data_IF_131047940619
#
_entry.id   IF_131047940619
#
_cell.length_a   1.000
_cell.length_b   1.000
_cell.length_c   1.000
_cell.angle_alpha   90.00
_cell.angle_beta   90.00
_cell.angle_gamma   90.00
#
_symmetry.space_group_name_H-M   'P 1'
#
loop_
_entity.id
_entity.type
_entity.pdbx_description
1 polymer ?
#
# COMPACT_ATOMS: atom_id res chain seq x y z
N UNK A 1 -23.18 0.39 -16.81
CA UNK A 1 -22.34 1.03 -16.03
C UNK A 1 -20.98 0.12 -15.46
N UNK A 2 -20.69 -0.76 -15.73
CA UNK A 2 -19.13 -1.50 -15.55
C UNK A 2 -18.45 -0.80 -16.47
N UNK A 3 -18.68 0.06 -17.73
CA UNK A 3 -17.58 0.67 -18.26
C UNK A 3 -17.51 1.73 -17.43
N UNK A 4 -17.74 2.56 -16.89
CA UNK A 4 -17.94 3.22 -15.78
C UNK A 4 -16.86 3.38 -14.60
N UNK A 5 -17.34 2.03 -13.58
CA UNK A 5 -16.18 1.35 -13.16
C UNK A 5 -14.95 0.82 -13.33
N UNK A 6 -14.85 0.20 -14.33
CA UNK A 6 -13.76 -0.01 -15.17
C UNK A 6 -12.76 0.98 -15.42
N UNK A 7 -13.72 1.80 -16.13
CA UNK A 7 -12.39 3.21 -16.21
C UNK A 7 -11.84 4.30 -15.01
N UNK A 8 -12.95 4.18 -14.21
CA UNK A 8 -12.49 4.64 -12.79
C UNK A 8 -11.17 4.45 -12.38
N UNK A 9 -11.53 2.47 -12.29
CA UNK A 9 -10.36 2.06 -11.31
C UNK A 9 -9.05 1.93 -12.39
N UNK A 10 -9.15 1.50 -13.63
CA UNK A 10 -8.14 1.28 -14.23
C UNK A 10 -7.34 3.31 -14.12
N UNK A 11 -8.14 4.36 -15.05
CA UNK A 11 -7.18 5.83 -14.98
C UNK A 11 -6.70 6.46 -13.71
N UNK A 12 -8.14 6.04 -12.47
CA UNK A 12 -7.62 6.67 -11.06
C UNK A 12 -7.07 6.14 -10.03
N UNK A 13 -7.67 4.66 -9.71
CA UNK A 13 -7.64 4.21 -8.55
C UNK A 13 -6.17 2.81 -9.06
N UNK A 14 -5.83 2.38 -9.77
CA UNK A 14 -4.59 1.69 -9.26
C UNK A 14 -3.41 2.60 -9.83
N UNK A 15 -3.18 3.96 -10.29
CA UNK A 15 -2.13 4.41 -10.06
C UNK A 15 -2.41 5.34 -8.94
N UNK A 16 -3.47 5.65 -8.52
CA UNK A 16 -3.32 5.79 -7.06
C UNK A 16 -2.65 5.08 -5.98
N UNK A 17 -2.88 3.73 -5.92
CA UNK A 17 -2.46 2.72 -5.14
C UNK A 17 -1.13 2.81 -5.26
N UNK A 18 -0.79 2.70 -6.63
CA UNK A 18 1.05 2.98 -6.74
C UNK A 18 1.92 3.66 -6.26
N UNK A 19 0.84 5.27 -6.68
CA UNK A 19 1.39 6.42 -6.51
C UNK A 19 1.67 6.44 -4.42
N UNK A 20 0.92 5.97 -3.88
CA UNK A 20 0.48 6.14 -2.28
C UNK A 20 1.27 4.63 -1.77
N UNK A 21 1.67 3.89 -2.63
CA UNK A 21 2.56 3.16 -2.13
C UNK A 21 4.40 3.27 -1.97
N UNK A 22 4.08 4.02 -3.43
CA UNK A 22 5.36 4.49 -3.33
C UNK A 22 6.06 5.36 -2.35
N UNK A 23 4.92 6.71 -2.05
CA UNK A 23 5.05 7.77 -1.44
C UNK A 23 5.26 7.14 -0.11
N UNK A 24 4.39 5.76 0.46
CA UNK A 24 5.20 5.11 1.67
C UNK A 24 6.65 4.68 1.68
N UNK A 25 6.81 3.95 0.99
CA UNK A 25 8.49 3.02 0.43
C UNK A 25 9.36 4.56 0.73
N UNK A 26 9.18 5.72 0.06
CA UNK A 26 9.58 6.76 0.08
C UNK A 26 10.04 7.68 1.29
N UNK A 27 9.11 7.27 2.04
CA UNK A 27 9.05 8.23 3.47
C UNK A 27 9.48 7.04 4.52
N UNK A 28 9.37 6.02 4.05
CA UNK A 28 10.13 4.92 5.12
C UNK A 28 11.65 5.16 4.93
N UNK A 29 12.22 5.04 3.18
CA UNK A 29 13.60 5.11 3.14
C UNK A 29 13.91 5.94 3.93
N UNK A 30 13.02 7.50 3.86
CA UNK A 30 13.49 8.55 4.40
C UNK A 30 13.61 8.76 6.23
N UNK A 31 13.21 7.76 6.61
CA UNK A 31 13.19 7.69 7.77
C UNK A 31 14.25 6.92 8.63
N UNK A 32 14.60 5.94 7.54
CA UNK A 32 16.05 4.88 7.61
C UNK A 32 16.75 6.00 7.27
N UNK A 33 17.03 6.75 6.40
CA UNK A 33 18.19 7.49 6.28
C UNK A 33 18.29 8.51 7.63
N UNK A 34 17.00 9.38 7.94
CA UNK A 34 17.78 10.35 9.06
C UNK A 34 18.22 9.77 10.51
N UNK A 35 17.44 8.72 10.52
CA UNK A 35 17.84 7.54 12.11
C UNK A 35 19.02 6.94 11.35
N UNK A 36 19.72 7.05 11.06
CA UNK A 36 21.32 6.66 10.03
C UNK A 36 21.64 8.01 9.95
N UNK A 37 21.69 9.11 9.69
CA UNK A 37 23.05 10.62 9.81
C UNK A 37 22.64 10.93 10.77
N UNK A 38 21.93 10.84 11.62
CA UNK A 38 21.80 11.65 12.89
C UNK A 38 22.46 10.86 13.97
N UNK A 39 22.94 9.51 14.23
CA UNK A 39 23.57 8.98 15.44
C UNK A 39 23.37 9.48 16.88
N UNK A 40 24.38 10.45 16.65
CA UNK A 40 24.68 11.24 17.72
C UNK A 40 23.69 12.70 18.45
N UNK A 41 22.83 12.47 17.59
CA UNK A 41 21.58 13.12 17.67
C UNK A 41 19.96 12.63 18.30
N UNK A 42 19.57 12.26 19.46
CA UNK A 42 18.64 11.62 19.98
C UNK A 42 17.39 12.04 19.29
N UNK A 43 16.97 13.28 19.73
CA UNK A 43 15.80 13.84 19.13
C UNK A 43 15.25 13.61 17.38
N UNK A 44 16.39 14.04 16.50
CA UNK A 44 16.24 13.39 14.94
C UNK A 44 16.68 11.84 15.11
N UNK A 45 17.35 11.15 15.55
CA UNK A 45 17.17 9.47 15.60
C UNK A 45 15.88 9.63 16.07
N UNK A 46 14.96 9.88 17.22
CA UNK A 46 13.74 9.58 17.37
C UNK A 46 12.51 10.01 16.21
N UNK A 47 12.40 11.04 15.72
CA UNK A 47 11.84 11.82 14.74
C UNK A 47 12.09 10.49 13.33
N UNK A 48 13.64 10.16 13.12
CA UNK A 48 13.99 9.04 12.10
C UNK A 48 12.77 7.80 12.41
N UNK A 49 12.92 7.24 13.58
CA UNK A 49 12.18 6.35 13.73
C UNK A 49 10.56 6.35 13.85
N UNK A 50 10.35 7.61 14.14
CA UNK A 50 8.95 7.74 13.76
C UNK A 50 8.33 7.70 12.24
N UNK A 51 8.93 8.03 11.61
CA UNK A 51 9.00 8.41 10.18
C UNK A 51 8.89 6.60 9.37
N UNK A 52 10.13 5.87 9.85
CA UNK A 52 9.95 4.31 9.59
C UNK A 52 8.93 3.79 10.10
N UNK A 53 8.42 3.98 10.96
CA UNK A 53 6.63 3.69 12.12
C UNK A 53 5.84 3.76 10.89
N UNK A 54 5.43 5.02 10.95
CA UNK A 54 4.41 5.66 9.86
C UNK A 54 4.50 4.78 8.60
N UNK A 55 5.72 4.82 8.03
CA UNK A 55 6.06 3.84 6.31
C UNK A 55 5.79 3.09 6.70
N UNK A 56 6.47 2.25 7.87
CA UNK A 56 5.54 0.47 7.67
C UNK A 56 4.26 0.28 8.04
N UNK A 57 3.78 1.35 8.75
CA UNK A 57 1.91 0.65 8.92
C UNK A 57 1.63 1.20 7.60
N UNK A 58 1.88 1.83 6.89
CA UNK A 58 1.14 2.55 5.32
C UNK A 58 1.46 1.25 4.58
N UNK A 59 2.87 0.68 5.09
CA UNK A 59 3.16 -0.79 3.84
C UNK A 59 2.43 -1.21 4.18
N UNK A 60 2.13 -1.62 5.54
CA UNK A 60 0.92 -2.60 6.23
C UNK A 60 -0.01 -3.02 5.68
N UNK A 61 -0.64 -1.58 5.41
CA UNK A 61 -1.81 -1.90 5.42
C UNK A 61 -2.65 -2.00 4.00
N UNK A 62 -1.72 -1.51 3.11
CA UNK A 62 -1.60 -1.92 1.77
C UNK A 62 -1.53 -3.90 1.59
N UNK A 63 -0.63 -4.27 1.62
CA UNK A 63 -0.40 -5.62 1.66
C UNK A 63 -1.84 -6.74 2.87
N UNK A 64 -2.24 -6.09 3.78
CA UNK A 64 -3.37 -6.40 4.71
C UNK A 64 -4.39 -6.46 4.31
N UNK A 65 -4.71 -5.15 2.74
CA UNK A 65 -6.02 -5.22 2.34
C UNK A 65 -5.37 -6.55 1.13
N UNK A 66 -4.64 -6.86 0.03
CA UNK A 66 -4.75 -7.95 -0.44
C UNK A 66 -4.52 -9.03 0.29
N UNK A 67 -4.50 -9.24 1.87
CA UNK A 67 -4.20 -10.44 2.23
C UNK A 67 -6.01 -10.76 2.88
N UNK A 68 -6.24 -9.83 3.40
CA UNK A 68 -7.51 -9.81 3.74
C UNK A 68 -8.78 -10.20 2.52
N UNK A 69 -8.33 -9.37 1.34
CA UNK A 69 -8.73 -9.77 -0.31
C UNK A 69 -9.31 -10.99 -0.41
N UNK A 70 -7.85 -11.95 -0.40
CA UNK A 70 -7.45 -13.03 -1.13
C UNK A 70 -8.13 -14.18 -0.15
N UNK A 71 -7.97 -13.59 1.54
CA UNK A 71 -8.75 -14.69 2.22
C UNK A 71 -10.45 -14.68 2.06
N UNK A 72 -11.27 -13.85 1.96
CA UNK A 72 -12.68 -13.32 1.50
C UNK A 72 -12.63 -14.22 0.32
N UNK A 73 -12.22 -13.96 -0.40
CA UNK A 73 -12.07 -14.68 -2.31
C UNK A 73 -12.11 -16.20 -2.12
N UNK A 74 -11.30 -16.93 -0.84
CA UNK A 74 -11.22 -18.12 -1.07
C UNK A 74 -12.40 -18.94 0.10
N UNK A 75 -12.45 -17.91 1.05
CA UNK A 75 -13.63 -18.37 2.17
C UNK A 75 -14.98 -18.91 0.80
N UNK A 76 -15.01 -17.55 0.35
CA UNK A 76 -16.29 -18.00 -0.89
C UNK A 76 -16.13 -18.74 -2.07
N UNK A 77 -15.10 -18.98 -2.18
CA UNK A 77 -15.07 -19.52 -3.53
C UNK A 77 -15.22 -18.84 -4.42
N UNK A 78 -14.49 -17.53 -4.70
CA UNK A 78 -14.89 -16.75 -5.96
C UNK A 78 -14.13 -16.76 -6.67
N UNK A 79 -14.07 -17.17 -7.76
CA UNK A 79 -13.00 -17.41 -9.03
C UNK A 79 -13.13 -15.96 -10.09
N UNK A 80 -12.03 -15.26 -10.31
CA UNK A 80 -12.44 -15.07 -11.50
C UNK A 80 -12.03 -13.38 -11.64
N UNK A 81 -11.58 -12.95 -10.10
CA UNK A 81 -11.13 -11.70 -9.69
C UNK A 81 -9.63 -11.31 -9.85
N UNK A 82 -8.79 -10.38 -10.15
CA UNK A 82 -7.49 -10.16 -9.70
C UNK A 82 -7.42 -8.82 -8.82
N UNK A 83 -7.05 -9.18 -7.86
CA UNK A 83 -6.78 -8.66 -6.45
C UNK A 83 -5.93 -7.22 -7.12
N UNK A 84 -5.18 -7.53 -8.00
CA UNK A 84 -3.83 -6.61 -8.34
C UNK A 84 -4.12 -5.30 -9.31
N UNK A 85 -5.21 -5.89 -9.68
CA UNK A 85 -5.91 -4.85 -11.25
C UNK A 85 -7.24 -4.33 -11.25
N UNK A 86 -7.52 -4.93 -9.38
CA UNK A 86 -9.21 -4.85 -9.51
C UNK A 86 -10.06 -5.28 -10.28
N UNK A 87 -9.55 -6.29 -11.26
CA UNK A 87 -10.31 -6.64 -12.86
C UNK A 87 -11.34 -7.75 -12.31
N UNK A 88 -12.78 -7.46 -12.43
CA UNK A 88 -13.70 -8.31 -12.37
C UNK A 88 -13.60 -8.87 -13.50
N UNK A 89 -13.96 -10.29 -14.11
CA UNK A 89 -14.11 -11.17 -14.78
C UNK A 89 -15.16 -12.61 -13.97
N UNK A 90 -15.99 -11.94 -13.46
CA UNK A 90 -16.79 -13.01 -13.11
C UNK A 90 -17.65 -13.51 -14.57
N UNK A 91 -17.75 -14.85 -14.82
CA UNK A 91 -18.23 -15.74 -15.90
C UNK A 91 -19.95 -15.77 -15.23
#
# INVERSE_FOLDING_TARGET
MDAFIANLNRLIINPLILLLFALALVYFLWGVLEFMVNQDNEEKRTTGKKHMVWGIVGLTIMVGVFAIMSLILRTFNISGVNLKTGEVQLR
#
